data_IF_008633289592
#
_entry.id   IF_008633289592
#
_cell.length_a   1.000
_cell.length_b   1.000
_cell.length_c   1.000
_cell.angle_alpha   90.00
_cell.angle_beta   90.00
_cell.angle_gamma   90.00
#
_symmetry.space_group_name_H-M   'P 1'
#
loop_
_entity.id
_entity.type
_entity.pdbx_description
1 polymer ?
#
# COMPACT_ATOMS: atom_id res chain seq x y z
N UNK A 1 -22.52 -24.32 6.74
CA UNK A 1 -21.15 -23.53 7.74
C UNK A 1 -22.23 -24.12 9.22
N UNK A 2 -21.47 -24.76 10.13
CA UNK A 2 -22.39 -25.01 11.04
C UNK A 2 -21.79 -23.87 12.25
N UNK A 3 -22.63 -24.08 13.34
CA UNK A 3 -22.22 -23.15 14.32
C UNK A 3 -21.01 -23.33 15.23
N UNK A 4 -20.03 -24.28 15.27
CA UNK A 4 -19.20 -24.84 15.48
C UNK A 4 -17.55 -24.41 15.14
N UNK A 5 -18.15 -24.11 13.45
CA UNK A 5 -17.33 -23.25 12.62
C UNK A 5 -16.67 -21.62 13.29
N UNK A 6 -18.37 -21.09 13.71
CA UNK A 6 -17.88 -19.66 14.12
C UNK A 6 -17.53 -20.00 15.70
N UNK A 7 -17.20 -20.65 16.83
CA UNK A 7 -16.73 -20.76 18.01
C UNK A 7 -15.20 -20.90 17.31
N UNK A 8 -14.97 -22.12 16.64
CA UNK A 8 -13.67 -22.47 15.92
C UNK A 8 -12.74 -20.76 15.53
N UNK A 9 -13.93 -19.91 14.68
CA UNK A 9 -12.99 -19.13 14.30
C UNK A 9 -12.90 -17.62 15.23
N UNK A 10 -13.78 -18.20 16.20
CA UNK A 10 -13.70 -16.60 17.60
C UNK A 10 -12.52 -17.43 18.40
N UNK A 11 -12.42 -18.70 18.34
CA UNK A 11 -11.02 -19.06 19.33
C UNK A 11 -9.84 -18.86 18.65
N UNK A 12 -9.55 -18.78 17.22
CA UNK A 12 -8.59 -18.80 16.18
C UNK A 12 -8.29 -17.58 16.84
N UNK A 13 -9.06 -16.60 16.34
CA UNK A 13 -8.46 -15.37 16.57
C UNK A 13 -8.33 -14.49 18.37
N UNK A 14 -8.74 -15.24 19.08
CA UNK A 14 -8.07 -15.45 20.57
C UNK A 14 -6.90 -15.69 20.61
N UNK A 15 -6.49 -16.97 20.41
CA UNK A 15 -5.32 -17.60 20.05
C UNK A 15 -4.16 -16.37 19.54
N UNK A 16 -4.76 -15.49 18.06
CA UNK A 16 -3.79 -14.93 17.19
C UNK A 16 -3.75 -13.28 18.04
N UNK A 17 -4.30 -12.80 19.23
CA UNK A 17 -4.03 -11.78 20.22
C UNK A 17 -3.75 -12.38 21.29
N UNK A 18 -3.44 -13.43 21.64
CA UNK A 18 -2.94 -13.91 23.51
C UNK A 18 -1.66 -15.02 22.58
N UNK A 19 -1.71 -15.39 21.74
CA UNK A 19 0.05 -15.98 21.24
C UNK A 19 0.70 -15.51 20.26
N UNK A 20 0.02 -14.13 20.02
CA UNK A 20 0.74 -13.40 18.75
C UNK A 20 2.03 -13.89 17.72
N UNK A 21 3.26 -13.76 19.14
CA UNK A 21 4.63 -13.72 19.04
C UNK A 21 5.36 -15.57 18.34
N UNK A 22 4.43 -16.11 18.65
CA UNK A 22 5.06 -17.64 18.54
C UNK A 22 4.13 -18.24 17.35
N UNK A 23 3.42 -17.57 16.70
CA UNK A 23 2.63 -18.27 15.54
C UNK A 23 3.56 -18.22 14.24
N UNK A 24 4.61 -17.39 14.29
CA UNK A 24 5.53 -17.38 13.31
C UNK A 24 4.65 -17.72 11.47
N UNK A 25 5.46 -18.29 10.77
CA UNK A 25 4.40 -18.84 9.49
C UNK A 25 3.12 -19.18 9.55
N UNK A 26 2.71 -19.42 10.86
CA UNK A 26 1.00 -19.88 11.05
C UNK A 26 -0.10 -18.47 10.62
N UNK A 27 0.79 -17.16 10.87
CA UNK A 27 0.04 -16.27 10.68
C UNK A 27 -0.55 -16.15 8.88
N UNK A 28 -0.06 -17.03 8.12
CA UNK A 28 -0.77 -17.09 7.13
C UNK A 28 -1.97 -17.95 6.89
N UNK A 29 -2.04 -18.67 7.59
CA UNK A 29 -3.49 -19.33 8.29
C UNK A 29 -3.93 -18.79 8.33
N UNK A 30 -3.71 -17.90 9.82
CA UNK A 30 -5.11 -17.03 10.54
C UNK A 30 -5.44 -15.92 9.34
N UNK A 31 -4.96 -15.73 8.78
CA UNK A 31 -5.23 -14.70 8.17
C UNK A 31 -5.92 -14.82 6.93
N UNK A 32 -5.74 -15.72 6.38
CA UNK A 32 -6.27 -16.20 5.52
C UNK A 32 -7.54 -16.57 5.84
N UNK A 33 -7.80 -17.34 6.78
CA UNK A 33 -9.07 -17.65 7.65
C UNK A 33 -9.88 -16.64 7.60
N UNK A 34 -9.35 -15.45 8.12
CA UNK A 34 -9.93 -13.81 8.62
C UNK A 34 -10.18 -13.14 7.09
N UNK A 35 -9.56 -13.52 6.35
CA UNK A 35 -9.76 -12.94 4.89
C UNK A 35 -11.17 -13.23 4.28
N UNK A 36 -11.02 -15.14 4.30
CA UNK A 36 -12.07 -15.95 3.80
C UNK A 36 -13.60 -15.70 4.61
N UNK A 37 -13.37 -15.49 6.10
CA UNK A 37 -14.68 -15.19 7.06
C UNK A 37 -15.41 -13.80 6.14
N UNK A 38 -13.98 -12.92 5.89
CA UNK A 38 -14.60 -11.72 5.68
C UNK A 38 -15.96 -11.40 4.47
N UNK A 39 -14.66 -12.78 3.29
CA UNK A 39 -15.41 -12.21 2.12
C UNK A 39 -17.03 -13.35 2.33
N UNK A 40 -16.93 -14.22 3.29
CA UNK A 40 -18.46 -15.13 3.70
C UNK A 40 -19.55 -13.98 4.00
N UNK A 41 -18.98 -12.91 4.96
CA UNK A 41 -19.86 -11.43 5.40
C UNK A 41 -20.35 -10.96 4.16
N UNK A 42 -19.54 -10.58 3.41
CA UNK A 42 -19.57 -9.53 1.92
C UNK A 42 -20.42 -10.22 1.34
N UNK A 43 -20.58 -11.44 0.93
CA UNK A 43 -21.57 -12.24 0.29
C UNK A 43 -23.30 -12.68 1.03
N UNK A 44 -23.19 -12.50 2.35
CA UNK A 44 -24.06 -12.48 3.57
C UNK A 44 -24.83 -11.61 3.38
N UNK A 45 -24.13 -9.93 3.32
CA UNK A 45 -24.56 -8.64 3.63
C UNK A 45 -25.18 -8.38 1.69
N UNK A 46 -26.29 -8.01 1.21
CA UNK A 46 -26.62 -7.49 0.55
C UNK A 46 -25.70 -6.31 -0.73
N UNK A 47 -24.78 -6.01 -0.03
CA UNK A 47 -23.74 -4.87 -0.02
C UNK A 47 -23.10 -5.33 -1.34
N UNK A 48 -22.53 -4.59 -2.19
CA UNK A 48 -21.87 -4.80 -3.57
C UNK A 48 -20.59 -4.74 -2.70
N UNK A 49 -19.84 -5.75 -3.43
CA UNK A 49 -18.41 -6.41 -2.85
C UNK A 49 -17.46 -5.09 -3.30
N UNK A 50 -16.41 -4.85 -2.39
CA UNK A 50 -15.32 -3.37 -3.35
C UNK A 50 -14.72 -4.32 -4.31
N UNK A 51 -14.71 -5.42 -4.99
CA UNK A 51 -14.58 -6.03 -6.23
C UNK A 51 -15.50 -5.25 -7.40
N UNK A 52 -16.64 -4.49 -7.22
CA UNK A 52 -17.19 -4.24 -8.15
C UNK A 52 -17.13 -2.65 -8.25
N UNK A 53 -16.20 -2.54 -7.62
CA UNK A 53 -15.79 -0.53 -7.79
C UNK A 53 -14.08 -1.27 -8.83
N UNK A 54 -13.72 -2.30 -8.61
CA UNK A 54 -12.44 -2.35 -9.29
C UNK A 54 -12.68 -3.47 -10.45
N UNK A 55 -13.48 -3.97 -10.92
CA UNK A 55 -13.98 -4.17 -11.77
C UNK A 55 -13.90 -3.81 -13.22
N UNK A 56 -13.23 -4.42 -14.14
CA UNK A 56 -12.70 -3.91 -15.78
C UNK A 56 -14.23 -3.62 -16.60
N UNK A 57 -14.79 -2.52 -16.97
CA UNK A 57 -15.66 -2.47 -17.75
C UNK A 57 -16.08 -3.43 -18.59
N UNK A 58 -16.62 -4.53 -18.86
CA UNK A 58 -17.37 -5.60 -19.75
C UNK A 58 -17.32 -4.58 -20.98
N UNK A 59 -16.84 -5.11 -21.90
CA UNK A 59 -17.15 -4.12 -23.26
C UNK A 59 -17.87 -4.16 -23.69
N UNK A 60 -18.57 -2.69 -23.42
CA UNK A 60 -19.56 -1.89 -24.41
C UNK A 60 -19.46 -0.81 -23.84
N UNK A 61 -19.82 0.70 -24.64
CA UNK A 61 -19.97 2.14 -24.74
C UNK A 61 -18.80 2.70 -24.51
N UNK A 62 -18.31 3.51 -25.33
CA UNK A 62 -17.59 4.83 -25.52
C UNK A 62 -18.60 5.43 -25.32
N UNK A 63 -18.30 6.48 -24.03
CA UNK A 63 -19.62 7.30 -23.70
C UNK A 63 -18.25 8.15 -22.82
N UNK A 64 -18.04 9.56 -22.64
CA UNK A 64 -17.25 10.71 -22.03
C UNK A 64 -17.40 11.29 -20.82
N UNK A 65 -17.40 10.25 -19.92
CA UNK A 65 -17.96 10.89 -18.22
C UNK A 65 -16.93 9.74 -17.17
N UNK A 66 -16.18 9.76 -17.02
CA UNK A 66 -15.74 10.24 -15.61
C UNK A 66 -15.96 8.69 -14.72
N UNK A 67 -15.30 7.90 -14.89
CA UNK A 67 -15.66 6.66 -13.93
C UNK A 67 -14.27 6.47 -13.09
N UNK A 68 -13.20 7.57 -13.62
CA UNK A 68 -12.00 7.51 -12.71
C UNK A 68 -12.37 8.51 -11.32
N UNK A 69 -13.40 9.21 -11.64
CA UNK A 69 -13.79 10.77 -10.80
C UNK A 69 -14.59 9.92 -9.31
N UNK A 70 -15.36 8.95 -9.94
CA UNK A 70 -16.14 8.10 -8.82
C UNK A 70 -15.51 7.42 -7.96
N UNK A 71 -14.47 6.65 -8.14
CA UNK A 71 -13.59 5.86 -7.40
C UNK A 71 -12.88 6.75 -6.60
N UNK A 72 -12.06 7.59 -6.98
CA UNK A 72 -11.37 8.95 -6.19
C UNK A 72 -12.44 9.50 -5.35
N UNK A 73 -13.62 9.44 -5.41
CA UNK A 73 -14.41 9.92 -4.01
C UNK A 73 -14.72 9.00 -3.32
N UNK A 74 -15.19 8.64 -3.72
CA UNK A 74 -15.20 7.30 -2.38
C UNK A 74 -13.95 6.33 -2.19
N UNK A 75 -13.05 6.43 -2.24
CA UNK A 75 -11.58 6.39 -1.91
C UNK A 75 -11.10 7.99 -0.65
N UNK A 76 -11.60 8.77 -0.73
CA UNK A 76 -11.22 10.18 0.07
C UNK A 76 -12.12 10.17 0.77
N UNK A 77 -13.35 9.50 0.68
CA UNK A 77 -14.40 8.87 2.08
C UNK A 77 -13.94 8.04 3.10
N UNK A 78 -13.33 6.95 2.85
CA UNK A 78 -12.95 6.02 3.73
C UNK A 78 -11.76 6.53 4.17
N UNK A 79 -10.54 7.55 3.04
CA UNK A 79 -9.67 7.57 3.89
C UNK A 79 -9.84 9.38 5.11
N UNK A 80 -10.54 9.48 4.76
CA UNK A 80 -10.90 10.65 5.89
C UNK A 80 -11.19 10.16 7.29
N UNK A 81 -11.62 8.66 7.38
CA UNK A 81 -11.54 8.29 9.01
C UNK A 81 -10.88 7.65 9.29
N UNK A 82 -9.42 7.25 8.54
CA UNK A 82 -8.07 6.70 9.46
C UNK A 82 -7.48 7.92 9.90
N UNK A 83 -7.47 9.24 9.27
CA UNK A 83 -6.63 9.88 10.04
C UNK A 83 -6.12 11.18 11.12
N UNK A 84 -6.91 10.27 12.45
CA UNK A 84 -7.65 10.56 14.11
C UNK A 84 -7.35 9.37 14.92
N UNK A 85 -6.52 9.03 15.13
CA UNK A 85 -6.34 9.20 17.02
C UNK A 85 -4.26 9.62 17.22
N UNK A 86 -4.59 10.44 18.10
CA UNK A 86 -3.26 11.01 18.26
C UNK A 86 -2.59 10.29 19.47
N UNK A 87 -1.38 10.53 19.93
CA UNK A 87 -0.50 11.24 21.16
C UNK A 87 0.19 10.15 22.04
N UNK A 88 1.29 9.93 21.98
CA UNK A 88 2.18 10.18 22.55
C UNK A 88 3.31 9.03 22.66
N UNK A 89 5.07 9.46 23.30
CA UNK A 89 5.79 8.82 23.97
C UNK A 89 6.71 7.63 23.99
N UNK A 90 7.81 7.61 23.14
CA UNK A 90 9.18 8.28 23.48
C UNK A 90 9.96 7.47 24.19
N UNK A 91 11.27 7.35 24.20
CA UNK A 91 12.67 6.77 24.25
C UNK A 91 12.49 5.40 24.62
N UNK A 92 14.18 4.86 24.18
CA UNK A 92 15.29 5.27 23.65
C UNK A 92 15.97 4.17 23.47
N UNK A 93 17.04 4.27 22.59
CA UNK A 93 17.99 3.34 21.49
C UNK A 93 18.81 2.38 22.79
N UNK A 94 19.48 0.92 21.94
CA UNK A 94 20.32 0.44 22.05
C UNK A 94 21.05 -0.21 20.92
N UNK A 95 22.56 -0.06 20.54
CA UNK A 95 22.50 -0.70 19.04
C UNK A 95 23.27 -1.76 19.46
N UNK A 96 23.26 -2.79 18.64
CA UNK A 96 24.53 -3.71 18.39
C UNK A 96 24.15 -4.90 17.12
N UNK A 97 25.36 -5.01 15.82
CA UNK A 97 25.60 -6.04 15.42
C UNK A 97 24.97 -7.08 15.36
N UNK A 98 24.21 -7.58 13.59
CA UNK A 98 24.16 -8.69 12.66
C UNK A 98 24.95 -9.79 12.62
N UNK A 99 24.19 -10.72 12.51
CA UNK A 99 24.88 -11.51 11.11
C UNK A 99 23.96 -11.96 9.72
N UNK A 100 24.25 -12.14 9.23
CA UNK A 100 23.14 -12.59 8.17
C UNK A 100 22.98 -13.81 7.72
N UNK A 101 21.56 -14.07 7.52
CA UNK A 101 21.62 -15.68 7.07
C UNK A 101 20.71 -15.42 5.71
N UNK A 102 20.81 -15.58 4.66
CA UNK A 102 20.09 -16.27 3.44
C UNK A 102 19.68 -18.17 3.57
N UNK A 103 18.21 -18.03 3.17
CA UNK A 103 17.93 -19.08 2.47
C UNK A 103 16.33 -19.11 2.19
N UNK A 104 16.44 -19.35 0.72
CA UNK A 104 15.23 -19.35 -0.11
C UNK A 104 14.30 -20.12 0.43
N UNK A 105 12.61 -19.50 0.82
CA UNK A 105 11.54 -20.40 1.18
C UNK A 105 11.28 -20.77 -0.65
N UNK A 106 11.08 -22.39 -0.95
CA UNK A 106 10.43 -22.85 -1.62
C UNK A 106 8.69 -22.67 -1.69
N UNK A 107 8.52 -22.01 -2.79
CA UNK A 107 7.03 -22.28 -3.21
C UNK A 107 6.07 -23.40 -3.18
N UNK A 108 5.04 -23.58 -2.00
CA UNK A 108 4.04 -24.61 -1.98
C UNK A 108 2.76 -24.42 -2.52
N UNK A 109 2.40 -24.79 -3.66
CA UNK A 109 1.08 -24.17 -4.71
C UNK A 109 -0.23 -24.06 -3.69
N UNK A 110 -0.37 -22.99 -3.71
CA UNK A 110 -1.65 -22.34 -2.99
C UNK A 110 -2.64 -22.47 -4.00
N UNK A 111 -3.30 -23.59 -3.17
CA UNK A 111 -5.00 -23.94 -3.67
C UNK A 111 -6.17 -22.24 -3.72
N UNK A 112 -5.68 -21.80 -4.59
CA UNK A 112 -6.77 -20.64 -4.68
C UNK A 112 -8.04 -20.64 -5.39
N UNK A 113 -9.22 -20.21 -3.83
CA UNK A 113 -10.45 -20.71 -4.62
C UNK A 113 -10.99 -19.63 -5.31
N UNK A 114 -11.60 -19.01 -6.46
CA UNK A 114 -11.92 -18.39 -6.74
C UNK A 114 -13.67 -18.19 -6.55
N UNK A 115 -13.89 -16.59 -6.43
CA UNK A 115 -15.46 -16.60 -6.07
C UNK A 115 -16.52 -17.13 -6.70
N UNK A 116 -16.13 -17.80 -7.93
CA UNK A 116 -16.45 -18.76 -8.55
C UNK A 116 -16.46 -20.08 -8.25
N UNK A 117 -15.74 -20.75 -7.23
CA UNK A 117 -15.62 -21.62 -6.35
C UNK A 117 -16.86 -21.74 -5.68
N UNK A 118 -16.72 -20.42 -4.62
CA UNK A 118 -17.30 -20.06 -3.94
C UNK A 118 -19.47 -20.36 -4.14
N UNK A 119 -19.53 -19.50 -5.03
CA UNK A 119 -20.38 -19.58 -5.98
C UNK A 119 -21.67 -21.27 -6.60
N UNK A 120 -20.39 -21.68 -6.72
CA UNK A 120 -20.65 -23.39 -7.41
C UNK A 120 -20.81 -23.99 -6.28
N UNK A 121 -20.39 -23.74 -4.72
CA UNK A 121 -20.50 -24.37 -4.12
C UNK A 121 -21.93 -23.49 -3.59
N UNK A 122 -22.71 -22.51 -3.75
CA UNK A 122 -23.91 -21.85 -2.93
C UNK A 122 -24.64 -21.84 -4.17
N UNK A 123 -24.39 -22.50 -5.38
CA UNK A 123 -25.64 -22.72 -6.37
C UNK A 123 -25.62 -23.93 -6.65
N UNK A 124 -25.49 -25.19 -6.39
CA UNK A 124 -25.83 -26.23 -7.51
C UNK A 124 -26.68 -27.27 -6.39
N UNK A 125 -27.86 -27.65 -7.06
CA UNK A 125 -29.33 -27.95 -6.10
C UNK A 125 -29.83 -29.40 -5.88
N UNK A 126 -29.65 -29.63 -4.95
CA UNK A 126 -30.69 -30.95 -4.03
C UNK A 126 -30.45 -30.62 -2.86
N UNK A 127 -32.13 -30.90 -2.51
CA UNK A 127 -32.74 -29.95 -1.05
C UNK A 127 -32.24 -30.74 0.35
N UNK A 128 -30.85 -29.95 1.10
CA UNK A 128 -30.40 -30.36 1.93
C UNK A 128 -29.81 -28.71 2.33
N UNK A 129 -30.10 -27.34 2.72
CA UNK A 129 -29.53 -26.62 3.62
C UNK A 129 -28.74 -26.08 3.39
N UNK A 130 -28.16 -25.75 1.66
CA UNK A 130 -26.41 -25.05 1.98
C UNK A 130 -26.45 -23.57 2.27
N UNK A 131 -27.67 -22.95 2.37
CA UNK A 131 -27.34 -21.66 2.90
C UNK A 131 -26.70 -21.68 4.04
N UNK A 132 -25.74 -20.93 4.55
CA UNK A 132 -24.81 -20.79 5.25
C UNK A 132 -25.92 -20.05 5.98
N UNK A 133 -26.34 -20.23 7.72
CA UNK A 133 -27.22 -19.45 8.73
C UNK A 133 -26.34 -18.27 8.64
N UNK A 134 -27.14 -17.13 7.86
CA UNK A 134 -26.91 -15.60 8.80
C UNK A 134 -26.30 -15.13 9.79
N UNK A 135 -26.87 -15.75 10.65
CA UNK A 135 -26.80 -15.75 12.15
C UNK A 135 -25.22 -16.94 11.99
N UNK A 136 -24.80 -17.25 12.07
CA UNK A 136 -23.53 -17.94 12.22
C UNK A 136 -22.44 -16.97 11.72
N UNK A 137 -22.71 -16.22 10.71
CA UNK A 137 -22.03 -15.00 10.24
C UNK A 137 -21.67 -14.08 10.83
N UNK A 138 -22.36 -13.37 11.41
CA UNK A 138 -23.24 -12.55 12.07
C UNK A 138 -22.84 -12.91 13.38
N UNK A 139 -22.79 -13.98 13.90
CA UNK A 139 -22.26 -14.42 15.74
C UNK A 139 -20.38 -13.82 15.49
N UNK A 140 -19.95 -13.94 14.68
CA UNK A 140 -18.57 -12.89 15.30
C UNK A 140 -18.50 -11.73 14.88
N UNK A 141 -18.45 -10.60 15.71
CA UNK A 141 -18.37 -9.58 15.55
C UNK A 141 -17.16 -8.91 14.75
N UNK A 142 -17.13 -7.80 13.82
CA UNK A 142 -16.44 -7.62 13.24
C UNK A 142 -15.33 -6.97 14.14
N UNK A 143 -15.30 -6.30 15.64
CA UNK A 143 -14.44 -5.46 16.45
C UNK A 143 -13.55 -6.45 16.62
N UNK A 144 -13.74 -8.06 17.11
CA UNK A 144 -12.67 -9.17 17.03
C UNK A 144 -11.77 -9.34 16.00
N UNK A 145 -12.10 -9.30 14.79
CA UNK A 145 -11.10 -8.88 13.86
C UNK A 145 -10.48 -7.85 13.79
N UNK A 146 -10.89 -6.97 13.92
CA UNK A 146 -10.06 -5.77 14.04
C UNK A 146 -9.38 -5.62 15.06
N UNK A 147 -9.62 -6.06 16.96
CA UNK A 147 -8.96 -6.39 17.24
C UNK A 147 -7.37 -6.90 16.99
N UNK A 148 -7.11 -8.12 16.13
CA UNK A 148 -6.25 -8.74 15.61
C UNK A 148 -5.51 -8.00 15.00
N UNK A 149 -5.52 -7.00 14.30
CA UNK A 149 -5.23 -6.05 13.39
C UNK A 149 -4.27 -5.12 14.18
N UNK A 150 -5.19 -4.53 15.39
CA UNK A 150 -4.16 -3.69 16.10
C UNK A 150 -3.32 -4.17 17.28
N UNK A 151 -3.21 -5.20 17.84
CA UNK A 151 -2.56 -6.37 17.67
C UNK A 151 -1.06 -6.42 17.25
N UNK A 152 -1.13 -5.93 16.35
CA UNK A 152 0.05 -5.93 15.53
C UNK A 152 1.07 -5.01 15.88
N UNK A 153 0.76 -4.08 16.39
CA UNK A 153 1.87 -3.10 17.05
C UNK A 153 2.09 -3.42 18.59
N UNK A 154 1.46 -4.61 19.03
CA UNK A 154 2.02 -5.10 20.03
C UNK A 154 2.91 -6.13 20.00
N UNK A 155 2.85 -6.90 18.49
CA UNK A 155 3.80 -8.17 18.42
C UNK A 155 5.36 -8.03 18.58
N UNK A 156 5.97 -8.80 18.80
CA UNK A 156 7.57 -8.89 19.14
C UNK A 156 8.24 -8.08 18.14
N UNK A 157 9.48 -8.16 16.98
CA UNK A 157 10.82 -7.83 15.97
C UNK A 157 10.16 -9.05 14.92
N UNK A 158 10.19 -9.99 15.25
CA UNK A 158 9.59 -11.39 14.09
C UNK A 158 8.56 -11.79 13.86
N UNK A 159 7.39 -11.91 14.85
CA UNK A 159 6.14 -11.99 14.25
C UNK A 159 5.66 -10.93 13.59
N UNK A 160 5.92 -9.17 13.96
CA UNK A 160 5.30 -8.54 13.08
C UNK A 160 6.15 -8.91 11.23
N UNK A 161 7.10 -9.19 11.43
CA UNK A 161 7.80 -9.25 9.86
C UNK A 161 6.67 -10.16 9.44
N UNK A 162 6.69 -12.11 10.16
CA UNK A 162 5.84 -12.77 9.60
C UNK A 162 4.61 -12.18 9.51
N UNK A 163 3.71 -11.23 9.81
CA UNK A 163 2.30 -11.07 10.00
C UNK A 163 2.45 -10.18 8.87
N UNK A 164 2.61 -9.72 8.82
CA UNK A 164 2.93 -8.40 7.67
C UNK A 164 3.55 -9.19 6.05
N UNK A 165 4.40 -9.77 6.06
CA UNK A 165 4.71 -10.99 5.28
C UNK A 165 3.47 -12.01 4.65
N UNK A 166 2.54 -12.71 5.65
CA UNK A 166 1.66 -13.50 5.69
C UNK A 166 0.58 -12.47 5.00
N UNK A 167 0.26 -11.48 5.52
CA UNK A 167 -0.82 -10.08 4.64
C UNK A 167 -0.55 -10.14 3.39
N UNK A 168 0.70 -9.29 3.17
CA UNK A 168 1.23 -9.02 1.67
C UNK A 168 0.94 -9.81 0.82
N UNK A 169 1.00 -11.35 1.50
CA UNK A 169 1.38 -12.31 0.00
C UNK A 169 -0.55 -12.53 0.17
N UNK A 170 -1.53 -12.69 1.15
CA UNK A 170 -2.69 -12.62 0.91
C UNK A 170 -3.36 -11.78 0.04
N UNK A 171 -3.57 -10.47 0.13
CA UNK A 171 -3.33 -9.76 -0.72
C UNK A 171 -2.99 -9.55 -2.13
N UNK A 172 -1.80 -10.48 -1.87
CA UNK A 172 -1.56 -10.39 -3.49
C UNK A 172 -2.69 -11.85 -4.44
N UNK A 173 -2.47 -12.77 -3.64
CA UNK A 173 -3.51 -13.89 -4.07
C UNK A 173 -4.86 -13.45 -4.06
N UNK A 174 -5.48 -12.11 -3.44
CA UNK A 174 -6.75 -11.80 -3.51
C UNK A 174 -6.88 -11.08 -4.76
N UNK A 175 -6.00 -9.86 -5.04
CA UNK A 175 -5.72 -9.54 -6.23
C UNK A 175 -5.61 -10.02 -7.72
N UNK A 176 -5.57 -11.63 -7.47
CA UNK A 176 -4.32 -11.84 -8.45
C UNK A 176 -5.95 -12.11 -10.09
N UNK A 177 -7.09 -12.75 -9.08
CA UNK A 177 -7.96 -12.65 -10.64
C UNK A 177 -8.49 -10.70 -11.04
N UNK A 178 -7.80 -10.55 -11.91
CA UNK A 178 -8.35 -9.59 -12.68
C UNK A 178 -10.08 -8.87 -12.52
N UNK A 179 -10.89 -9.79 -12.95
CA UNK A 179 -12.18 -10.02 -12.96
C UNK A 179 -13.04 -9.75 -11.78
N UNK A 180 -12.60 -9.96 -10.81
CA UNK A 180 -13.39 -9.69 -9.64
C UNK A 180 -12.37 -10.09 -8.24
N UNK A 181 -11.68 -8.58 -8.38
CA UNK A 181 -9.66 -8.32 -7.59
C UNK A 181 -10.79 -7.92 -6.34
N UNK A 182 -10.17 -8.89 -5.11
CA UNK A 182 -10.60 -8.15 -3.47
C UNK A 182 -9.40 -7.46 -3.15
N UNK A 183 -10.05 -6.41 -2.34
CA UNK A 183 -9.11 -5.33 -2.15
C UNK A 183 -9.08 -5.65 -0.52
N UNK A 184 -9.78 -6.37 0.33
CA UNK A 184 -9.97 -6.31 1.64
C UNK A 184 -8.20 -6.16 2.34
N UNK A 185 -7.19 -7.03 1.99
CA UNK A 185 -6.30 -7.45 2.66
C UNK A 185 -5.61 -5.75 2.47
N UNK A 186 -5.44 -5.79 0.70
CA UNK A 186 -4.52 -4.36 0.41
C UNK A 186 -5.21 -3.31 1.30
N UNK A 187 -6.58 -2.80 2.00
CA UNK A 187 -6.81 -1.74 2.78
C UNK A 187 -6.23 -2.22 4.05
N UNK A 188 -6.14 -3.31 4.62
CA UNK A 188 -5.51 -3.70 5.68
C UNK A 188 -3.79 -3.25 5.74
N UNK A 189 -3.08 -3.62 5.08
CA UNK A 189 -1.76 -3.35 4.81
C UNK A 189 -1.36 -1.95 4.67
N UNK A 190 -2.10 -1.01 4.36
CA UNK A 190 -2.44 0.47 4.63
C UNK A 190 -2.55 1.03 6.35
N UNK A 191 -3.01 0.34 6.90
CA UNK A 191 -3.52 0.68 8.45
C UNK A 191 -2.65 -0.23 9.09
N UNK A 192 -2.16 -1.52 8.63
CA UNK A 192 -0.82 -2.22 9.58
C UNK A 192 0.24 -1.39 9.20
N UNK A 193 1.20 -0.42 8.45
CA UNK A 193 1.71 0.38 8.12
C UNK A 193 2.01 1.40 8.47
N UNK A 194 0.94 1.90 8.67
CA UNK A 194 0.25 3.07 9.50
C UNK A 194 0.67 2.57 11.18
N UNK A 195 -0.05 1.79 11.81
CA UNK A 195 0.19 1.29 13.27
C UNK A 195 1.55 0.97 13.51
N UNK A 196 1.84 0.27 12.85
CA UNK A 196 3.60 0.25 12.98
C UNK A 196 4.84 1.17 12.71
N UNK A 197 4.37 2.27 12.18
CA UNK A 197 5.57 3.11 11.59
C UNK A 197 6.03 3.82 12.49
N UNK A 198 5.44 3.82 13.71
CA UNK A 198 5.93 4.17 15.17
C UNK A 198 7.32 3.48 15.96
N UNK A 199 7.55 2.26 15.10
CA UNK A 199 8.51 1.38 15.50
C UNK A 199 9.68 1.52 16.02
N UNK A 200 10.86 0.81 16.70
CA UNK A 200 11.88 1.16 16.27
C UNK A 200 12.56 0.86 15.15
N UNK A 201 13.66 1.64 14.49
CA UNK A 201 13.98 1.57 13.32
C UNK A 201 14.53 0.53 12.43
N UNK A 202 15.26 -0.28 13.63
CA UNK A 202 15.45 -1.61 12.70
C UNK A 202 14.52 -2.88 12.30
N UNK A 203 13.99 -2.50 13.51
CA UNK A 203 12.42 -3.78 13.07
C UNK A 203 11.35 -2.88 12.01
N UNK A 204 11.05 -1.53 11.44
CA UNK A 204 10.50 -1.10 10.50
C UNK A 204 11.11 -0.97 9.53
N UNK A 205 12.59 -0.93 9.09
CA UNK A 205 13.38 -1.33 8.02
C UNK A 205 13.03 -2.58 8.11
N UNK A 206 12.50 -3.92 8.64
CA UNK A 206 12.25 -4.91 7.97
C UNK A 206 10.96 -5.34 7.49
N UNK A 207 9.91 -4.31 8.57
CA UNK A 207 8.48 -4.35 7.78
C UNK A 207 8.65 -3.43 6.75
N UNK A 208 9.05 -2.43 6.06
CA UNK A 208 9.62 -1.76 5.14
C UNK A 208 9.56 -2.53 4.07
N UNK A 209 10.92 -3.25 3.78
CA UNK A 209 11.69 -4.08 3.08
C UNK A 209 10.47 -4.89 2.42
N UNK A 210 9.62 -5.57 2.98
CA UNK A 210 7.83 -6.35 2.86
C UNK A 210 7.28 -5.53 2.03
N UNK A 211 6.94 -4.14 2.73
CA UNK A 211 5.73 -3.29 2.26
C UNK A 211 5.99 -2.52 0.63
N UNK A 212 7.27 -2.16 0.84
CA UNK A 212 8.06 -1.68 -0.53
C UNK A 212 7.98 -2.69 -1.82
N UNK A 213 8.50 -3.96 -1.49
CA UNK A 213 8.31 -4.67 -2.43
C UNK A 213 7.10 -4.69 -2.80
N UNK A 214 5.95 -4.97 -1.91
CA UNK A 214 4.51 -5.33 -2.04
C UNK A 214 3.87 -4.14 -3.02
N UNK A 215 4.15 -2.61 -2.51
CA UNK A 215 3.42 -1.69 -3.21
C UNK A 215 4.49 -1.42 -4.62
N UNK A 216 5.28 -1.99 -4.72
CA UNK A 216 5.69 -1.53 -6.24
C UNK A 216 5.15 -2.47 -7.01
N UNK A 217 5.35 -4.11 -6.89
CA UNK A 217 4.20 -5.08 -7.41
C UNK A 217 2.47 -4.47 -7.71
N UNK A 218 2.09 -4.32 -6.38
CA UNK A 218 0.78 -3.44 -7.01
C UNK A 218 0.10 -2.30 -7.52
N UNK A 219 1.58 -1.21 -7.37
CA UNK A 219 1.90 0.10 -7.97
C UNK A 219 1.94 -0.51 -9.64
N UNK A 220 2.39 -1.34 -10.33
CA UNK A 220 2.14 -2.16 -11.37
C UNK A 220 1.59 -2.76 -12.38
N UNK A 221 0.15 -2.85 -10.88
CA UNK A 221 -0.85 -4.07 -11.53
C UNK A 221 -1.49 -3.57 -12.95
N UNK A 222 -1.84 -4.89 -13.69
CA UNK A 222 -3.07 -4.38 -14.49
C UNK A 222 -3.84 -3.73 -14.89
N UNK A 223 -5.11 -4.25 -13.58
CA UNK A 223 -5.88 -3.17 -13.39
C UNK A 223 -5.33 -1.81 -12.63
N UNK A 224 -5.88 -0.81 -13.81
CA UNK A 224 -5.54 0.64 -13.49
C UNK A 224 -5.72 1.19 -12.11
N UNK A 225 -7.20 0.87 -11.76
CA UNK A 225 -7.95 1.44 -10.21
C UNK A 225 -7.08 0.50 -9.38
N UNK A 226 -6.65 -0.82 -9.24
CA UNK A 226 -6.22 -1.07 -7.76
C UNK A 226 -4.66 -0.43 -8.19
N UNK A 227 -3.59 0.15 -9.52
CA UNK A 227 -2.75 0.58 -9.25
C UNK A 227 -2.31 1.99 -8.62
N UNK A 228 -3.71 2.57 -9.08
CA UNK A 228 -3.66 4.22 -8.17
C UNK A 228 -4.38 4.15 -7.39
N UNK A 229 -4.60 2.89 -6.38
CA UNK A 229 -5.28 3.05 -5.08
C UNK A 229 -4.01 2.88 -4.33
N UNK A 230 -2.87 1.65 -4.71
CA UNK A 230 -1.84 1.34 -4.47
C UNK A 230 -0.71 2.91 -4.15
N UNK A 231 -0.50 3.19 -5.38
CA UNK A 231 0.21 4.49 -5.33
C UNK A 231 -0.44 5.92 -4.39
N UNK A 232 -1.88 6.03 -4.43
CA UNK A 232 -2.45 6.86 -3.34
C UNK A 232 -2.11 6.71 -2.15
N UNK A 233 -2.07 5.59 -1.56
CA UNK A 233 -2.09 4.37 -0.12
C UNK A 233 -0.25 4.88 -0.03
N UNK A 234 0.49 4.99 -0.60
CA UNK A 234 1.66 4.94 -0.62
C UNK A 234 2.05 6.50 -0.23
N UNK A 235 1.00 7.18 -0.98
CA UNK A 235 1.36 8.70 -0.85
C UNK A 235 1.00 9.30 0.18
N UNK A 236 0.39 8.61 0.90
CA UNK A 236 -0.69 9.41 2.07
C UNK A 236 0.34 8.43 3.76
N UNK A 237 1.24 7.40 3.09
CA UNK A 237 1.93 6.76 4.31
C UNK A 237 3.00 7.78 3.84
N UNK A 238 3.37 7.94 2.58
CA UNK A 238 4.43 9.09 2.83
C UNK A 238 4.37 9.77 3.45
N UNK A 239 3.45 10.96 3.11
CA UNK A 239 2.95 12.33 3.54
C UNK A 239 2.99 12.66 5.30
N UNK A 240 2.88 11.22 5.66
CA UNK A 240 2.90 10.77 7.42
C UNK A 240 3.67 10.60 7.93
N UNK A 241 4.63 10.22 7.34
CA UNK A 241 6.43 9.92 7.13
C UNK A 241 7.12 10.52 7.11
N UNK A 242 6.97 11.37 6.27
CA UNK A 242 8.06 12.95 6.02
C UNK A 242 7.37 13.80 7.23
N UNK A 243 6.31 13.64 8.03
CA UNK A 243 5.79 14.42 9.09
C UNK A 243 7.44 14.13 10.79
N UNK A 244 7.77 13.32 10.63
CA UNK A 244 9.02 12.73 11.38
C UNK A 244 10.27 12.92 10.79
N UNK A 245 10.91 14.09 11.56
CA UNK A 245 12.46 14.81 11.48
C UNK A 245 13.27 13.34 11.39
N UNK A 246 13.87 13.48 10.32
CA UNK A 246 15.37 12.29 10.04
C UNK A 246 16.82 12.81 10.85
N UNK A 247 17.08 12.24 11.36
CA UNK A 247 18.36 12.39 12.06
C UNK A 247 19.67 12.83 10.80
N UNK A 248 20.55 13.43 10.88
CA UNK A 248 21.92 13.12 10.29
C UNK A 248 22.35 11.80 10.18
N UNK A 249 22.70 11.73 8.40
CA UNK A 249 23.39 10.48 8.40
C UNK A 249 22.88 9.43 8.16
N UNK A 250 21.47 9.42 8.50
CA UNK A 250 20.50 8.54 7.87
C UNK A 250 19.59 8.92 6.34
N UNK A 251 18.80 7.49 5.78
CA UNK A 251 18.43 7.92 4.45
C UNK A 251 17.34 7.04 3.98
N UNK A 252 16.83 7.39 5.31
CA UNK A 252 15.11 6.54 5.63
C UNK A 252 14.52 6.87 4.40
N UNK A 253 13.71 8.46 4.72
CA UNK A 253 12.83 9.15 3.25
C UNK A 253 13.41 8.53 1.87
N UNK A 254 14.83 8.34 1.84
CA UNK A 254 15.07 7.84 0.32
C UNK A 254 14.71 6.44 0.30
N UNK A 255 14.94 5.32 0.73
CA UNK A 255 14.26 3.78 1.14
C UNK A 255 13.00 3.78 1.10
N UNK A 256 12.37 4.81 2.08
CA UNK A 256 10.36 4.53 1.97
C UNK A 256 10.11 5.53 0.39
N UNK A 257 10.58 6.56 -0.27
CA UNK A 257 10.28 6.59 -1.37
C UNK A 257 10.64 6.01 -2.52
N UNK A 258 11.41 4.92 -2.25
CA UNK A 258 11.94 4.31 -3.31
C UNK A 258 10.98 3.39 -4.38
N UNK A 259 9.85 3.25 -3.64
CA UNK A 259 8.74 2.67 -4.83
C UNK A 259 8.09 3.74 -6.07
N UNK A 260 8.21 4.85 -5.42
CA UNK A 260 7.49 5.85 -6.18
C UNK A 260 8.92 5.68 -7.73
N UNK A 261 10.16 5.45 -7.42
CA UNK A 261 10.85 5.60 -8.27
C UNK A 261 10.94 4.39 -9.09
N UNK A 262 10.63 3.21 -8.77
CA UNK A 262 10.87 1.99 -9.67
C UNK A 262 9.27 1.42 -10.46
N UNK A 263 8.31 2.23 -9.35
CA UNK A 263 6.68 2.53 -10.53
C UNK A 263 6.56 3.47 -11.50
N UNK A 264 7.53 4.65 -11.08
CA UNK A 264 7.55 5.36 -12.41
C UNK A 264 8.41 5.27 -13.43
N UNK A 265 9.50 4.25 -13.11
CA UNK A 265 10.20 3.59 -14.67
C UNK A 265 9.51 2.31 -14.92
N UNK A 266 8.82 1.71 -14.49
CA UNK A 266 8.41 0.49 -14.53
C UNK A 266 6.79 0.72 -15.58
N UNK A 267 5.85 1.11 -14.87
CA UNK A 267 4.53 1.99 -15.57
C UNK A 267 4.58 1.82 -17.06
N UNK A 268 3.68 1.84 -17.48
CA UNK A 268 3.83 2.09 -18.85
C UNK A 268 2.17 3.36 -19.10
N UNK A 269 1.43 2.89 -17.82
CA UNK A 269 0.29 3.62 -17.57
C UNK A 269 0.33 5.45 -17.35
N UNK A 270 -0.31 6.45 -18.32
CA UNK A 270 0.11 7.48 -18.44
C UNK A 270 -0.30 8.14 -17.13
N UNK A 271 -1.96 7.64 -17.15
CA UNK A 271 -2.06 8.42 -15.59
C UNK A 271 -1.55 7.41 -14.44
N UNK A 272 -1.22 6.85 -14.19
CA UNK A 272 -0.36 6.34 -13.08
C UNK A 272 1.23 6.96 -12.72
N UNK A 273 2.05 7.37 -14.33
CA UNK A 273 3.19 8.37 -14.02
C UNK A 273 2.78 9.60 -13.87
N UNK A 274 1.95 10.35 -14.13
CA UNK A 274 1.66 11.81 -13.49
C UNK A 274 0.65 11.63 -12.06
N UNK A 275 -0.24 10.52 -12.24
CA UNK A 275 -0.48 10.32 -10.27
C UNK A 275 0.69 10.60 -9.85
N UNK A 276 2.01 10.20 -9.75
CA UNK A 276 3.16 9.57 -9.16
C UNK A 276 3.69 11.39 -9.20
N UNK A 277 3.86 12.15 -10.11
CA UNK A 277 4.25 13.16 -9.75
C UNK A 277 3.59 14.38 -9.19
N UNK A 278 2.18 13.89 -9.53
CA UNK A 278 1.49 15.17 -8.81
C UNK A 278 1.45 14.18 -7.38
N UNK A 279 1.82 13.21 -7.26
CA UNK A 279 1.88 13.40 -5.81
C UNK A 279 2.88 13.52 -5.12
N UNK A 280 4.39 13.78 -5.56
CA UNK A 280 5.65 14.07 -5.03
C UNK A 280 5.04 15.41 -5.33
N UNK A 281 4.83 16.32 -5.83
CA UNK A 281 4.70 18.17 -5.96
C UNK A 281 3.90 18.20 -4.95
N UNK A 282 2.94 17.11 -4.60
CA UNK A 282 1.72 17.77 -2.90
C UNK A 282 2.64 17.33 -1.77
N UNK A 283 3.70 16.62 -1.78
CA UNK A 283 4.43 16.28 -0.50
C UNK A 283 5.68 17.41 -0.49
N UNK A 284 6.18 17.73 -1.64
CA UNK A 284 6.89 19.01 -1.61
C UNK A 284 6.16 20.13 -1.07
N UNK A 285 5.25 20.67 -1.57
CA UNK A 285 4.65 22.00 -1.21
C UNK A 285 4.33 21.92 0.16
N UNK A 286 3.85 20.54 0.69
CA UNK A 286 3.34 20.24 2.77
C UNK A 286 4.64 20.04 3.34
N UNK A 287 5.69 19.58 2.82
CA UNK A 287 6.38 19.00 3.90
C UNK A 287 7.97 19.46 3.42
N UNK A 288 8.38 20.56 2.73
CA UNK A 288 9.61 21.06 2.30
C UNK A 288 10.59 20.92 3.68
N UNK A 289 10.51 21.93 4.52
CA UNK A 289 11.55 21.43 5.71
C UNK A 289 11.70 20.35 6.42
N UNK A 290 11.00 19.25 6.24
CA UNK A 290 11.21 17.76 6.71
C UNK A 290 11.82 16.89 5.61
N UNK A 291 11.49 17.18 4.20
CA UNK A 291 12.57 16.51 3.10
C UNK A 291 13.81 16.49 3.32
N UNK A 292 14.56 15.69 3.77
CA UNK A 292 16.26 15.41 3.58
C UNK A 292 16.94 14.52 2.48
N UNK A 293 16.63 13.08 3.00
CA UNK A 293 17.20 12.01 1.94
C UNK A 293 16.49 11.45 1.28
N UNK A 294 14.67 12.13 1.25
CA UNK A 294 14.06 11.78 0.07
C UNK A 294 14.37 12.99 -1.02
N UNK A 295 14.79 13.87 -1.02
CA UNK A 295 14.96 14.47 -1.93
C UNK A 295 15.44 14.24 -3.04
N UNK A 296 16.69 13.01 -3.01
CA UNK A 296 18.04 12.42 -4.00
C UNK A 296 16.21 11.47 -4.58
N UNK A 297 15.06 10.40 -3.95
CA UNK A 297 14.09 9.96 -4.81
C UNK A 297 13.54 10.84 -5.00
N UNK A 298 13.04 11.86 -4.68
CA UNK A 298 12.21 12.75 -5.74
C UNK A 298 13.03 13.28 -7.45
N UNK A 299 14.14 13.75 -7.05
CA UNK A 299 14.90 13.95 -8.21
C UNK A 299 15.17 12.90 -9.15
N UNK A 300 15.00 11.55 -8.44
CA UNK A 300 15.41 10.24 -9.38
C UNK A 300 13.74 9.99 -10.23
N UNK A 301 12.44 10.43 -9.75
CA UNK A 301 11.38 10.61 -10.38
C UNK A 301 11.10 11.89 -11.16
N UNK A 302 11.69 12.69 -10.29
CA UNK A 302 11.29 13.93 -11.63
C UNK A 302 12.57 14.08 -12.92
N UNK A 303 13.71 13.50 -12.89
CA UNK A 303 14.67 13.33 -13.78
C UNK A 303 14.29 11.86 -15.00
N UNK A 304 13.06 11.09 -14.48
CA UNK A 304 12.67 10.06 -15.30
C UNK A 304 11.51 10.90 -15.83
N UNK A 305 11.05 11.60 -15.07
CA UNK A 305 9.89 12.29 -16.07
C UNK A 305 10.74 13.31 -17.05
N UNK A 306 11.51 14.15 -17.18
CA UNK A 306 12.37 14.71 -17.97
C UNK A 306 11.94 13.93 -19.00
N UNK A 307 12.56 12.55 -19.19
CA UNK A 307 12.63 11.73 -20.35
C UNK A 307 11.36 10.76 -20.83
N UNK A 308 9.96 11.41 -20.32
CA UNK A 308 8.82 10.68 -20.54
C UNK A 308 8.40 11.30 -21.89
N UNK A 309 7.80 10.49 -22.86
CA UNK A 309 7.52 10.80 -24.36
C UNK A 309 5.72 11.64 -23.80
N UNK A 310 5.26 11.59 -22.71
CA UNK A 310 3.66 12.29 -23.05
C UNK A 310 4.14 14.10 -22.65
N UNK A 311 4.43 14.97 -22.98
CA UNK A 311 4.50 16.51 -22.47
C UNK A 311 3.86 17.08 -21.58
N UNK A 312 2.81 16.32 -20.97
CA UNK A 312 2.16 16.64 -19.78
C UNK A 312 2.70 16.24 -18.49
N UNK A 313 3.23 15.14 -18.42
CA UNK A 313 3.76 14.27 -17.63
C UNK A 313 5.13 15.54 -17.52
N UNK A 314 5.95 15.64 -18.62
CA UNK A 314 7.38 16.66 -18.51
C UNK A 314 7.08 17.80 -17.82
N UNK A 315 6.25 18.59 -18.78
CA UNK A 315 5.49 19.57 -18.02
C UNK A 315 5.43 20.05 -16.50
N UNK A 316 4.31 18.81 -16.18
CA UNK A 316 4.27 19.03 -14.54
C UNK A 316 5.41 18.56 -13.88
N UNK A 317 6.07 17.91 -14.07
CA UNK A 317 7.08 17.93 -13.42
C UNK A 317 8.21 18.86 -13.90
N UNK A 318 8.28 19.04 -15.07
CA UNK A 318 9.34 21.03 -14.97
C UNK A 318 8.71 22.02 -13.91
N UNK A 319 7.32 21.91 -14.14
CA UNK A 319 6.53 23.22 -13.26
C UNK A 319 7.05 22.81 -11.77
N UNK A 320 7.49 21.98 -11.53
CA UNK A 320 7.18 21.59 -9.78
C UNK A 320 8.70 21.84 -9.60
N UNK A 321 9.65 21.72 -9.93
CA UNK A 321 11.14 21.33 -10.21
C UNK A 321 11.60 23.05 -10.37
N UNK A 322 10.78 23.73 -11.35
CA UNK A 322 11.27 25.40 -11.79
C UNK A 322 10.70 25.94 -10.16
N UNK A 323 9.97 25.35 -9.34
CA UNK A 323 8.98 25.91 -7.93
C UNK A 323 9.89 25.02 -7.31
N UNK A 324 10.64 24.03 -6.76
CA UNK A 324 11.40 24.10 -6.29
C UNK A 324 13.09 24.91 -6.30
N UNK A 325 13.54 25.09 -7.30
CA UNK A 325 14.45 26.09 -7.26
C UNK A 325 14.32 27.39 -6.82
N UNK A 326 13.22 27.79 -7.58
CA UNK A 326 12.70 29.21 -7.26
C UNK A 326 12.32 29.65 -5.97
N UNK A 327 11.69 29.04 -5.13
CA UNK A 327 11.26 29.02 -3.84
C UNK A 327 11.59 28.49 -2.62
N UNK A 328 12.47 26.99 -2.74
CA UNK A 328 13.15 25.89 -1.77
C UNK A 328 14.44 25.54 -2.18
N UNK A 329 15.37 26.58 -2.37
CA UNK A 329 16.94 26.56 -3.18
C UNK A 329 17.50 25.73 -1.91
N UNK A 330 17.34 26.70 -1.34
CA UNK A 330 17.89 26.67 0.67
C UNK A 330 17.96 25.51 0.93
N UNK A 331 17.01 24.80 1.11
CA UNK A 331 17.09 23.65 1.70
C UNK A 331 17.70 22.38 0.33
N UNK A 332 17.83 22.78 -0.41
CA UNK A 332 18.82 22.09 -1.33
C UNK A 332 20.17 22.01 -1.25
N UNK A 333 20.62 23.16 -1.22
CA UNK A 333 21.51 23.18 -0.50
C UNK A 333 22.28 23.24 0.57
N UNK A 334 21.70 23.06 1.69
CA UNK A 334 21.85 22.43 3.41
C UNK A 334 21.69 21.31 3.76
N UNK A 335 21.19 20.47 2.53
CA UNK A 335 20.50 19.29 3.09
C UNK A 335 22.23 18.72 2.78
N UNK A 336 22.85 18.16 1.72
CA UNK A 336 23.84 17.45 1.53
C UNK A 336 24.43 17.65 -0.10
N UNK A 337 25.58 17.88 -0.10
CA UNK A 337 26.18 18.23 -1.36
C UNK A 337 25.92 17.35 -2.51
N UNK A 338 25.78 15.74 -2.16
CA UNK A 338 24.99 15.11 -3.29
C UNK A 338 23.67 15.78 -4.32
N UNK A 339 22.67 16.22 -2.80
CA UNK A 339 21.27 16.76 -3.30
C UNK A 339 21.23 17.56 -4.26
N UNK A 340 22.56 18.90 -4.01
CA UNK A 340 22.95 19.95 -5.20
C UNK A 340 22.80 19.55 -6.27
N UNK A 341 23.88 18.23 -6.58
CA UNK A 341 23.96 17.44 -7.58
C UNK A 341 23.12 16.80 -8.57
N UNK A 342 22.40 16.03 -7.57
CA UNK A 342 21.11 15.46 -8.02
C UNK A 342 19.93 16.17 -8.72
N UNK A 343 19.86 17.53 -8.05
CA UNK A 343 19.33 18.64 -8.65
C UNK A 343 19.90 19.20 -10.20
N UNK A 344 20.96 19.46 -10.28
CA UNK A 344 21.22 19.64 -11.14
C UNK A 344 21.62 18.69 -12.68
N UNK A 345 21.79 17.86 -11.92
CA UNK A 345 21.45 16.38 -13.07
C UNK A 345 19.85 16.52 -13.53
N UNK A 346 18.80 16.74 -12.96
CA UNK A 346 17.28 16.39 -13.16
C UNK A 346 17.24 17.79 -13.82
N UNK A 347 17.61 19.29 -13.90
CA UNK A 347 17.70 20.09 -14.70
C UNK A 347 18.40 20.06 -16.33
N UNK A 348 19.67 19.32 -16.10
CA UNK A 348 19.98 19.02 -17.57
C UNK A 348 19.51 17.88 -18.26
N UNK A 349 18.73 17.36 -17.41
CA UNK A 349 17.62 16.05 -18.18
C UNK A 349 16.20 16.71 -18.77
N UNK A 350 16.17 17.71 -18.34
CA UNK A 350 15.33 18.73 -18.90
C UNK A 350 15.33 19.53 -19.96
N UNK A 351 16.46 19.78 -20.35
CA UNK A 351 16.87 20.32 -21.44
C UNK A 351 17.34 19.86 -22.49
N UNK A 352 17.19 19.15 -22.19
CA UNK A 352 17.30 17.44 -23.13
C UNK A 352 16.12 16.74 -24.07
N UNK A 353 15.10 17.46 -23.52
CA UNK A 353 13.30 17.63 -24.03
C UNK A 353 13.15 18.67 -24.53
N UNK A 354 12.32 18.88 -25.84
CA UNK A 354 12.24 20.14 -26.24
C UNK A 354 10.44 20.32 -25.32
N UNK A 355 10.05 19.79 -24.71
CA UNK A 355 8.72 19.84 -24.29
C UNK A 355 8.67 20.18 -22.94
N UNK A 356 9.68 20.65 -22.82
CA UNK A 356 10.32 21.16 -21.37
C UNK A 356 9.98 22.91 -21.97
N UNK A 357 10.25 23.01 -23.25
CA UNK A 357 10.59 24.80 -23.62
C UNK A 357 9.17 25.17 -24.00
N UNK A 358 8.14 24.69 -24.33
CA UNK A 358 7.03 24.92 -25.01
C UNK A 358 6.18 25.65 -24.10
N UNK A 359 6.25 26.60 -23.75
CA UNK A 359 5.23 27.21 -22.97
C UNK A 359 3.70 27.62 -23.68
N UNK A 360 2.49 27.14 -23.37
CA UNK A 360 1.16 27.38 -23.73
C UNK A 360 1.20 29.32 -24.19
#
# INVERSE_FOLDING_TARGET
>A
MKPKNALAYEALLRVAVTVGDALEDRWLDILRCMSRWELLQQMASSTPTDAALFAAPGGAEKGPVGIGGRAAAALKDQLRKLGNPGGGGGAAAAAASQPSYTEGVKSMDTLAMSEMSVKKAAGGGRDDDGHVPLEIIHSVDVSEIQQVYLASSRLDSDAVVAFVRALAAISLDELRDTRAPRVFSLTKIVEIAHFNMGRIRLVWSRIWAVLSEYFIAVGCHANLAIAMYAVDSLRQLAMKFLERDELANYTFQNDFLRPFVVVMRQSQSIEIRELIIRCLSQMVLARVDNIKSGWKSMFMVFTTAAGDPDPTIVRLAFDTIERIVREHFGHITETEAATFTDCVNCLIAFTNNPHSMERP
#
